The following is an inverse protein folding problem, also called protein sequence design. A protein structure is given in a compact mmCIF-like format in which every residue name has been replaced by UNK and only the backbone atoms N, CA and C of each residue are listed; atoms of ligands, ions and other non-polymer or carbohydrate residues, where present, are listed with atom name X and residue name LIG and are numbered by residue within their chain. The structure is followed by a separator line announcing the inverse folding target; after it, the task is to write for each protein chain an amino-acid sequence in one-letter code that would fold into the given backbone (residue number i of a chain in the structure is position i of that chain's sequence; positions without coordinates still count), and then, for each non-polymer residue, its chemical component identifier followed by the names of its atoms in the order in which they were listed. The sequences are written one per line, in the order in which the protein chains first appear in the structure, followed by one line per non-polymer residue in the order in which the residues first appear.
data_IF_186813231239
#
_entry.id   IF_186813231239
#
_cell.length_a   1.000
_cell.length_b   1.000
_cell.length_c   1.000
_cell.angle_alpha   90.00
_cell.angle_beta   90.00
_cell.angle_gamma   90.00
#
_symmetry.space_group_name_H-M   'P 1'
#
loop_
_entity.id
_entity.type
_entity.pdbx_description
1 polymer ?
#
# COMPACT_ATOMS: atom_id res chain seq x y z
N UNK A 1 -15.33 14.76 -14.79
CA UNK A 1 -14.44 15.88 -15.25
C UNK A 1 -14.21 16.50 -16.75
N UNK A 2 -13.51 14.81 -17.36
CA UNK A 2 -13.44 14.75 -18.81
C UNK A 2 -14.90 15.56 -19.73
N UNK A 3 -16.25 15.34 -19.50
CA UNK A 3 -16.95 16.14 -20.14
C UNK A 3 -16.96 17.80 -19.91
N UNK A 4 -16.37 18.41 -18.72
CA UNK A 4 -16.29 19.62 -18.90
C UNK A 4 -15.04 19.87 -19.40
N UNK A 5 -14.33 19.38 -19.41
CA UNK A 5 -12.95 19.60 -20.67
C UNK A 5 -13.35 19.70 -21.89
N UNK A 6 -14.21 18.18 -21.85
CA UNK A 6 -14.73 18.44 -24.19
C UNK A 6 -15.45 19.64 -23.92
N UNK A 7 -16.68 19.87 -22.75
CA UNK A 7 -17.41 21.66 -23.53
C UNK A 7 -16.53 22.17 -23.53
N UNK A 8 -15.21 22.34 -22.87
CA UNK A 8 -14.93 23.59 -22.43
C UNK A 8 -13.05 23.93 -23.86
N UNK A 9 -13.13 22.39 -24.40
CA UNK A 9 -12.35 22.71 -25.52
C UNK A 9 -13.58 23.14 -27.35
N UNK A 10 -14.62 22.66 -26.90
CA UNK A 10 -15.89 23.35 -27.78
C UNK A 10 -16.50 24.70 -27.62
N UNK A 11 -16.12 25.48 -26.72
CA UNK A 11 -16.92 26.25 -26.59
C UNK A 11 -16.13 27.13 -24.61
N UNK A 12 -14.88 27.22 -25.17
CA UNK A 12 -13.52 28.33 -23.82
C UNK A 12 -14.73 28.93 -23.02
N UNK A 13 -14.37 28.46 -21.75
CA UNK A 13 -15.08 28.91 -20.64
C UNK A 13 -14.20 29.82 -19.86
N UNK A 14 -14.56 30.92 -19.46
CA UNK A 14 -13.60 31.69 -18.34
C UNK A 14 -13.48 30.47 -17.22
N UNK A 15 -12.61 30.89 -16.58
CA UNK A 15 -12.55 30.24 -14.96
C UNK A 15 -13.81 29.71 -14.11
N UNK A 16 -14.17 30.96 -13.86
CA UNK A 16 -15.34 31.08 -12.44
C UNK A 16 -16.82 30.20 -13.24
N UNK A 17 -16.98 30.31 -14.42
CA UNK A 17 -18.19 29.32 -15.68
C UNK A 17 -17.78 27.73 -14.94
N UNK A 18 -16.09 27.45 -15.34
CA UNK A 18 -15.89 26.68 -15.20
C UNK A 18 -16.12 25.69 -13.85
N UNK A 19 -15.84 26.80 -12.99
CA UNK A 19 -16.09 26.10 -11.26
C UNK A 19 -17.21 26.09 -10.97
N UNK A 20 -18.25 27.16 -10.96
CA UNK A 20 -19.85 26.51 -11.35
C UNK A 20 -20.09 25.64 -12.07
N UNK A 21 -19.94 25.37 -13.31
CA UNK A 21 -20.15 23.88 -13.55
C UNK A 21 -19.59 22.63 -12.87
N UNK A 22 -18.51 22.78 -12.87
CA UNK A 22 -17.79 21.37 -11.76
C UNK A 22 -18.76 21.29 -10.55
N UNK A 23 -19.32 22.54 -9.81
CA UNK A 23 -20.46 22.48 -8.60
C UNK A 23 -21.62 21.99 -9.22
N UNK A 24 -22.15 22.48 -9.85
CA UNK A 24 -23.25 21.76 -10.55
C UNK A 24 -23.14 20.33 -10.55
N UNK A 25 -22.19 19.50 -11.66
CA UNK A 25 -22.04 18.05 -12.02
C UNK A 25 -21.79 17.73 -10.29
N UNK A 26 -21.33 18.40 -9.45
CA UNK A 26 -21.03 17.47 -8.21
C UNK A 26 -22.38 17.40 -7.53
N UNK A 27 -23.13 18.20 -7.73
CA UNK A 27 -24.49 18.42 -6.63
C UNK A 27 -25.34 17.72 -8.04
N UNK A 28 -25.58 17.43 -8.70
CA UNK A 28 -26.35 16.39 -9.29
C UNK A 28 -25.72 15.17 -8.91
N UNK A 29 -24.45 14.95 -9.52
CA UNK A 29 -24.01 13.50 -8.90
C UNK A 29 -24.36 12.96 -7.65
N UNK A 30 -23.83 14.03 -6.15
CA UNK A 30 -24.82 13.97 -4.96
C UNK A 30 -25.80 13.15 -5.26
N UNK A 31 -27.21 14.43 -5.49
CA UNK A 31 -28.46 13.82 -6.14
C UNK A 31 -28.94 12.11 -6.14
N UNK A 32 -28.38 11.90 -7.36
CA UNK A 32 -28.92 10.73 -7.90
C UNK A 32 -27.93 9.70 -7.46
N UNK A 33 -26.83 9.90 -6.76
CA UNK A 33 -26.03 8.69 -6.17
C UNK A 33 -26.68 8.49 -4.57
N UNK A 34 -27.16 9.35 -4.12
CA UNK A 34 -27.91 8.56 -2.73
C UNK A 34 -29.48 7.25 -3.53
N UNK A 35 -30.47 7.85 -4.43
CA UNK A 35 -30.96 6.54 -4.58
C UNK A 35 -30.45 5.63 -4.71
N UNK A 36 -29.18 5.72 -5.63
CA UNK A 36 -28.67 4.14 -5.81
C UNK A 36 -27.93 3.61 -4.91
N UNK A 37 -27.71 4.28 -3.83
CA UNK A 37 -27.02 3.72 -2.63
C UNK A 37 -27.94 3.21 -1.57
N UNK A 38 -28.85 3.94 -1.56
CA UNK A 38 -30.25 3.25 -0.72
C UNK A 38 -30.50 2.10 -1.20
N UNK A 39 -30.73 2.29 -2.95
CA UNK A 39 -31.32 0.54 -3.38
C UNK A 39 -30.13 -0.28 -3.24
N UNK A 40 -28.96 -0.14 -3.22
CA UNK A 40 -27.81 -0.71 -2.68
C UNK A 40 -27.25 -1.62 -1.56
N UNK A 41 -27.84 -0.73 -0.75
CA UNK A 41 -28.02 -0.72 0.74
C UNK A 41 -29.20 -1.91 0.87
N UNK A 42 -30.33 -1.61 0.06
CA UNK A 42 -31.42 -2.44 -0.03
C UNK A 42 -30.89 -3.90 -0.51
N UNK A 43 -30.41 -3.90 -1.58
CA UNK A 43 -30.14 -5.38 -2.02
C UNK A 43 -28.94 -6.06 -1.45
N UNK A 44 -28.18 -5.68 -0.88
CA UNK A 44 -27.33 -6.31 0.30
C UNK A 44 -28.15 -7.06 1.41
N UNK A 45 -29.36 -6.80 1.76
CA UNK A 45 -30.20 -7.19 3.05
C UNK A 45 -31.33 -8.13 2.13
N UNK A 46 -31.85 -7.73 1.02
CA UNK A 46 -32.99 -8.40 0.77
C UNK A 46 -32.88 -10.24 0.29
N UNK A 47 -31.65 -10.16 0.11
CA UNK A 47 -30.96 -11.59 -0.08
C UNK A 47 -31.43 -11.83 -1.11
N UNK A 48 -32.07 -11.14 -2.16
CA UNK A 48 -32.92 -11.40 -3.07
C UNK A 48 -31.44 -11.75 -4.67
N UNK A 49 -31.10 -12.63 -5.27
CA UNK A 49 -30.24 -12.27 -6.14
C UNK A 49 -30.43 -11.67 -7.20
N UNK A 50 -32.14 -11.98 -7.98
CA UNK A 50 -32.75 -11.17 -8.92
C UNK A 50 -32.71 -9.01 -8.51
N UNK A 51 -32.58 -9.42 -7.19
CA UNK A 51 -32.52 -7.24 -6.89
C UNK A 51 -30.93 -7.04 -6.68
N UNK A 52 -29.96 -8.43 -6.61
CA UNK A 52 -28.81 -7.79 -6.52
C UNK A 52 -27.88 -7.83 -8.13
N UNK A 53 -28.74 -8.91 -8.96
CA UNK A 53 -28.34 -8.69 -10.19
C UNK A 53 -28.58 -7.09 -10.90
N UNK A 54 -29.54 -6.79 -10.98
CA UNK A 54 -30.25 -5.66 -11.26
C UNK A 54 -29.52 -3.96 -10.37
N UNK A 55 -29.02 -4.61 -9.33
CA UNK A 55 -28.13 -3.56 -8.43
C UNK A 55 -27.08 -3.51 -8.99
N UNK A 56 -26.23 -4.45 -9.50
CA UNK A 56 -24.78 -4.44 -10.25
C UNK A 56 -25.22 -3.78 -11.79
N UNK A 57 -26.14 -4.42 -12.16
CA UNK A 57 -26.59 -3.27 -13.86
C UNK A 57 -26.36 -1.93 -13.51
N UNK A 58 -27.46 -1.42 -12.74
CA UNK A 58 -27.63 -0.12 -12.18
C UNK A 58 -25.95 0.61 -11.82
N UNK A 59 -25.15 -0.33 -11.12
CA UNK A 59 -24.17 0.34 -10.91
C UNK A 59 -22.72 0.38 -11.63
N UNK A 60 -22.79 -0.34 -12.94
CA UNK A 60 -22.78 -0.68 -13.93
C UNK A 60 -22.39 0.52 -14.89
N UNK A 61 -23.69 1.04 -15.14
CA UNK A 61 -24.19 2.50 -15.86
C UNK A 61 -24.00 3.52 -15.14
N UNK A 62 -23.77 3.49 -14.03
CA UNK A 62 -23.67 4.55 -13.10
C UNK A 62 -22.00 4.53 -12.96
N UNK A 63 -21.18 3.83 -12.85
CA UNK A 63 -19.35 4.11 -12.80
C UNK A 63 -19.33 4.55 -14.06
N UNK A 64 -20.08 4.31 -15.42
CA UNK A 64 -19.60 4.43 -17.02
C UNK A 64 -20.16 6.05 -16.94
N UNK A 65 -20.94 6.44 -16.56
CA UNK A 65 -21.76 7.48 -16.64
C UNK A 65 -20.90 8.49 -15.74
N UNK A 66 -20.43 8.18 -14.75
CA UNK A 66 -19.27 8.65 -13.43
C UNK A 66 -17.95 9.04 -14.06
N UNK A 67 -17.81 8.19 -15.31
CA UNK A 67 -16.33 8.44 -15.83
C UNK A 67 -16.12 9.61 -15.94
N UNK A 68 -17.29 10.08 -16.58
CA UNK A 68 -17.35 11.53 -17.63
C UNK A 68 -17.14 12.63 -16.29
N UNK A 69 -17.73 12.88 -15.62
CA UNK A 69 -18.15 13.41 -14.77
C UNK A 69 -17.15 13.46 -13.16
N UNK A 70 -15.99 12.45 -13.47
CA UNK A 70 -15.96 12.54 -11.88
C UNK A 70 -14.46 13.34 -11.91
N UNK A 71 -13.84 12.77 -10.87
CA UNK A 71 -12.10 13.09 -11.01
C UNK A 71 -11.54 11.85 -11.20
N UNK A 72 -10.01 12.12 -11.61
CA UNK A 72 -9.59 11.24 -11.47
C UNK A 72 -9.32 10.03 -10.87
N UNK A 73 -8.95 9.99 -9.73
CA UNK A 73 -9.01 8.86 -8.38
C UNK A 73 -10.36 8.13 -8.09
N UNK A 74 -11.49 8.47 -8.77
CA UNK A 74 -12.81 8.11 -8.54
C UNK A 74 -12.96 7.54 -9.87
N UNK A 75 -12.51 7.94 -10.97
CA UNK A 75 -12.46 7.23 -12.03
C UNK A 75 -11.67 5.42 -12.48
N UNK A 76 -10.47 5.53 -10.87
CA UNK A 76 -9.45 4.50 -11.25
C UNK A 76 -10.79 3.62 -9.98
N UNK A 77 -11.73 4.06 -9.29
CA UNK A 77 -12.22 2.91 -8.39
C UNK A 77 -13.37 2.47 -9.26
N UNK A 78 -13.88 3.65 -10.19
CA UNK A 78 -15.07 3.21 -11.39
C UNK A 78 -14.12 1.80 -12.16
N UNK A 79 -13.29 1.89 -12.86
CA UNK A 79 -12.74 1.35 -13.35
C UNK A 79 -12.66 -0.20 -12.45
N UNK A 80 -12.26 0.05 -11.19
CA UNK A 80 -11.86 -1.43 -10.17
C UNK A 80 -13.19 -2.23 -9.98
N UNK A 81 -14.25 -1.57 -9.87
CA UNK A 81 -15.73 -1.51 -9.86
C UNK A 81 -16.02 -2.61 -11.32
N UNK A 82 -16.13 -1.84 -12.47
CA UNK A 82 -16.54 -2.29 -13.38
C UNK A 82 -15.68 -3.74 -13.76
N UNK A 83 -14.21 -3.60 -13.47
CA UNK A 83 -13.55 -5.37 -13.51
C UNK A 83 -14.09 -6.35 -12.99
N UNK A 84 -14.78 -5.79 -11.79
CA UNK A 84 -15.53 -6.69 -10.57
C UNK A 84 -16.64 -7.42 -11.59
N UNK A 85 -17.33 -6.38 -11.73
CA UNK A 85 -18.55 -6.55 -13.12
C UNK A 85 -18.39 -7.27 -13.65
N UNK A 86 -18.13 -7.01 -14.31
CA UNK A 86 -17.80 -7.18 -16.09
C UNK A 86 -18.27 -8.87 -16.23
N UNK A 87 -17.46 -9.55 -15.41
CA UNK A 87 -17.53 -11.26 -15.69
C UNK A 87 -18.43 -11.69 -14.64
N UNK A 88 -18.84 -11.07 -13.82
CA UNK A 88 -20.10 -11.30 -13.08
C UNK A 88 -21.40 -11.55 -13.60
N UNK A 89 -21.26 -10.06 -14.58
CA UNK A 89 -22.75 -10.06 -15.73
C UNK A 89 -22.98 -10.93 -16.86
N UNK A 90 -21.35 -11.47 -17.10
CA UNK A 90 -21.72 -12.36 -18.68
C UNK A 90 -21.59 -14.00 -17.85
N UNK A 91 -21.76 -14.40 -16.87
CA UNK A 91 -22.21 -15.43 -16.48
C UNK A 91 -22.39 -15.40 -14.90
N UNK A 92 -24.07 -15.56 -15.25
CA UNK A 92 -25.37 -15.49 -14.48
C UNK A 92 -24.94 -16.92 -13.38
N UNK A 93 -24.57 -17.91 -14.30
CA UNK A 93 -24.14 -18.90 -13.06
C UNK A 93 -22.92 -19.14 -12.05
N UNK A 94 -22.42 -18.45 -12.82
CA UNK A 94 -21.16 -17.98 -11.85
C UNK A 94 -21.37 -17.30 -10.52
N UNK A 95 -21.54 -15.75 -10.94
CA UNK A 95 -22.74 -14.72 -10.48
C UNK A 95 -23.20 -15.28 -9.09
N UNK A 96 -23.85 -16.52 -9.32
CA UNK A 96 -25.07 -17.04 -8.04
C UNK A 96 -23.75 -17.54 -7.09
N UNK A 97 -22.71 -18.35 -7.14
CA UNK A 97 -21.95 -18.87 -6.25
C UNK A 97 -20.44 -17.92 -5.82
N UNK A 98 -20.87 -16.39 -6.25
CA UNK A 98 -19.76 -15.65 -5.70
C UNK A 98 -20.57 -14.13 -5.33
N UNK A 99 -21.95 -14.50 -4.76
CA UNK A 99 -23.00 -13.87 -4.21
C UNK A 99 -22.48 -12.79 -2.74
N UNK A 100 -21.51 -13.60 -1.91
CA UNK A 100 -21.05 -13.37 -1.06
C UNK A 100 -19.83 -12.29 -1.10
N UNK A 101 -18.62 -12.27 -1.95
CA UNK A 101 -18.23 -11.68 -2.57
C UNK A 101 -18.75 -10.29 -3.05
N UNK A 102 -19.91 -10.39 -4.03
CA UNK A 102 -21.07 -9.62 -4.41
C UNK A 102 -21.52 -8.26 -3.04
N UNK A 103 -21.94 -8.77 -2.09
CA UNK A 103 -22.44 -8.36 -0.81
C UNK A 103 -21.20 -7.28 -0.04
N UNK A 104 -20.14 -8.16 -0.48
CA UNK A 104 -19.36 -7.46 0.84
C UNK A 104 -18.82 -5.99 -0.02
N UNK A 105 -18.08 -6.56 -1.45
CA UNK A 105 -18.10 -5.44 -2.72
C UNK A 105 -19.31 -3.98 -2.04
N UNK A 106 -20.41 -4.41 -2.18
CA UNK A 106 -22.04 -3.32 -1.79
C UNK A 106 -22.22 -3.00 -0.86
N UNK A 107 -21.31 -3.46 0.54
CA UNK A 107 -21.09 -2.68 1.96
C UNK A 107 -19.99 -1.71 2.01
N UNK A 108 -19.59 -1.62 0.81
CA UNK A 108 -18.26 -0.77 1.07
C UNK A 108 -19.17 0.59 0.88
N UNK A 109 -20.16 0.82 0.08
CA UNK A 109 -20.37 1.77 -0.21
C UNK A 109 -21.78 2.13 1.40
N UNK A 110 -21.80 1.84 1.73
CA UNK A 110 -22.48 2.17 3.13
C UNK A 110 -21.85 3.50 3.98
N UNK A 111 -20.76 3.20 3.63
CA UNK A 111 -19.83 4.32 4.07
C UNK A 111 -20.23 5.47 3.11
N UNK A 112 -20.00 5.60 2.13
CA UNK A 112 -20.74 7.02 1.42
C UNK A 112 -21.97 7.32 1.63
N UNK A 113 -23.01 6.93 2.29
CA UNK A 113 -24.12 7.50 2.80
C UNK A 113 -23.71 8.97 3.40
N UNK A 114 -22.68 8.47 4.23
CA UNK A 114 -22.38 9.36 5.23
C UNK A 114 -21.65 10.63 4.66
N UNK A 115 -20.87 10.21 3.72
CA UNK A 115 -20.06 11.27 2.56
C UNK A 115 -21.01 12.69 2.20
N UNK A 116 -22.03 11.60 1.40
CA UNK A 116 -22.85 12.34 0.56
C UNK A 116 -24.02 13.70 1.79
N UNK A 117 -24.53 12.92 2.51
CA UNK A 117 -24.91 13.55 4.20
C UNK A 117 -24.65 14.90 4.44
N UNK A 118 -23.22 14.42 4.55
CA UNK A 118 -22.68 15.89 4.79
C UNK A 118 -22.98 17.07 4.21
N UNK A 119 -22.73 17.12 2.82
CA UNK A 119 -23.10 18.09 1.85
C UNK A 119 -24.66 18.91 2.04
N UNK A 120 -25.77 18.23 2.72
CA UNK A 120 -26.86 18.47 2.99
C UNK A 120 -27.24 18.76 4.22
N UNK A 121 -26.06 18.80 5.55
CA UNK A 121 -26.32 19.29 6.54
C UNK A 121 -26.15 20.69 6.83
N UNK A 122 -26.77 21.29 7.06
CA UNK A 122 -26.50 22.81 7.37
C UNK A 122 -25.49 23.36 8.23
N UNK A 123 -24.52 24.29 7.52
CA UNK A 123 -23.69 24.58 8.61
C UNK A 123 -23.28 24.82 10.31
N UNK A 124 -24.98 25.34 10.57
CA UNK A 124 -25.26 25.40 11.80
C UNK A 124 -25.09 24.29 12.82
N UNK A 125 -25.22 23.01 12.34
CA UNK A 125 -25.69 22.42 13.01
C UNK A 125 -24.36 21.38 13.48
N UNK A 126 -23.22 21.91 13.86
CA UNK A 126 -22.28 21.14 14.16
C UNK A 126 -21.67 19.85 14.59
N UNK A 127 -23.03 19.59 15.66
CA UNK A 127 -22.96 18.31 16.33
C UNK A 127 -23.23 17.30 15.35
N UNK A 128 -24.50 17.52 14.55
CA UNK A 128 -24.78 16.63 13.75
C UNK A 128 -23.39 16.60 12.61
N UNK A 129 -23.12 17.49 12.00
CA UNK A 129 -22.07 17.47 11.73
C UNK A 129 -21.22 16.77 11.64
N UNK A 130 -20.55 16.51 13.29
CA UNK A 130 -19.60 16.02 13.69
C UNK A 130 -20.14 14.12 13.76
N UNK A 131 -21.22 13.93 14.10
CA UNK A 131 -21.72 12.51 14.09
C UNK A 131 -21.53 12.14 13.19
N UNK A 132 -22.09 12.28 12.34
CA UNK A 132 -21.69 12.25 10.69
C UNK A 132 -20.68 11.72 10.32
N UNK A 133 -19.64 12.60 10.62
CA UNK A 133 -18.27 12.25 10.17
C UNK A 133 -17.94 11.22 10.82
N UNK A 134 -18.10 10.90 11.83
CA UNK A 134 -17.16 9.87 12.95
C UNK A 134 -18.23 8.29 12.49
N UNK A 135 -19.68 8.74 12.31
CA UNK A 135 -20.08 7.24 11.36
C UNK A 135 -19.52 7.22 10.22
N UNK A 136 -19.56 7.98 9.47
CA UNK A 136 -18.42 7.71 7.83
C UNK A 136 -17.36 7.29 8.41
N UNK A 137 -16.41 7.75 8.80
CA UNK A 137 -15.01 6.72 9.74
C UNK A 137 -15.40 5.55 9.91
N UNK A 138 -15.88 5.28 10.96
CA UNK A 138 -16.33 4.08 11.89
C UNK A 138 -16.62 2.68 10.83
N UNK A 139 -17.58 3.73 10.07
CA UNK A 139 -18.16 2.66 9.01
C UNK A 139 -17.28 2.08 7.63
N UNK A 140 -16.67 3.25 7.44
CA UNK A 140 -15.54 2.97 6.28
C UNK A 140 -14.16 1.72 7.38
N UNK A 141 -13.95 2.49 8.36
CA UNK A 141 -12.78 1.49 9.09
C UNK A 141 -13.69 0.00 9.05
N UNK A 142 -14.66 -0.16 9.34
CA UNK A 142 -15.51 -1.47 9.60
C UNK A 142 -15.46 -2.05 7.49
N UNK A 143 -16.42 -1.50 6.95
CA UNK A 143 -16.47 -2.15 5.78
C UNK A 143 -15.82 -2.36 4.72
N UNK A 144 -15.01 -0.81 4.13
CA UNK A 144 -13.59 -1.18 3.56
C UNK A 144 -12.44 -1.21 4.06
N UNK A 145 -12.24 -1.44 4.91
CA UNK A 145 -10.94 -1.54 5.78
C UNK A 145 -11.11 -3.71 6.16
N UNK A 146 -11.36 -3.47 7.13
CA UNK A 146 -11.51 -4.69 8.33
C UNK A 146 -12.35 -5.45 7.62
N UNK A 147 -13.56 -5.42 7.13
CA UNK A 147 -14.22 -6.56 6.51
C UNK A 147 -13.62 -6.69 4.81
N UNK A 148 -13.44 -6.18 4.30
CA UNK A 148 -13.14 -5.95 3.07
C UNK A 148 -11.79 -7.08 3.22
N UNK A 149 -10.65 -7.29 4.12
CA UNK A 149 -9.81 -7.86 4.12
C UNK A 149 -9.82 -8.81 4.25
N UNK A 150 -10.85 -9.12 5.68
CA UNK A 150 -11.36 -10.72 5.79
C UNK A 150 -12.04 -11.34 4.98
N UNK A 151 -13.00 -10.58 4.32
CA UNK A 151 -13.61 -11.77 3.53
C UNK A 151 -13.53 -11.44 2.35
N UNK A 152 -12.46 -10.76 2.05
CA UNK A 152 -11.82 -10.85 0.38
C UNK A 152 -10.45 -11.19 0.17
N UNK A 153 -9.39 -9.98 0.72
CA UNK A 153 -8.21 -10.98 0.33
C UNK A 153 -7.47 -11.97 1.32
N UNK A 154 -7.82 -12.01 2.59
CA UNK A 154 -7.94 -13.56 3.27
C UNK A 154 -8.57 -14.40 3.16
N UNK A 155 -9.54 -14.51 2.22
CA UNK A 155 -10.71 -15.56 2.39
C UNK A 155 -9.86 -16.85 1.04
N UNK A 156 -9.54 -17.82 1.46
CA UNK A 156 -8.74 -18.77 0.73
C UNK A 156 -10.00 -19.61 0.13
N UNK A 157 -11.31 -19.49 0.31
CA UNK A 157 -12.59 -19.83 -0.43
C UNK A 157 -12.73 -18.96 -1.16
N UNK A 158 -13.08 -17.96 -1.14
CA UNK A 158 -13.31 -16.85 -2.56
C UNK A 158 -12.42 -16.30 -3.41
N UNK A 159 -11.26 -16.85 -3.26
CA UNK A 159 -10.35 -16.75 -4.14
C UNK A 159 -9.97 -18.41 -5.50
N UNK A 160 -10.92 -19.33 -4.43
CA UNK A 160 -10.40 -20.63 -5.06
C UNK A 160 -12.15 -20.70 -6.06
N UNK A 161 -12.90 -20.25 -5.12
CA UNK A 161 -14.48 -20.10 -6.31
C UNK A 161 -13.84 -19.43 -7.74
N UNK A 162 -13.39 -18.21 -7.54
CA UNK A 162 -12.81 -17.41 -8.66
C UNK A 162 -12.10 -17.98 -9.36
N UNK A 163 -11.16 -19.03 -9.12
CA UNK A 163 -10.41 -19.39 -10.00
C UNK A 163 -11.25 -20.75 -10.89
N UNK A 164 -12.41 -21.23 -9.58
CA UNK A 164 -12.95 -22.22 -10.13
C UNK A 164 -14.21 -22.14 -11.49
N UNK A 165 -14.78 -21.04 -10.82
CA UNK A 165 -15.98 -21.08 -11.89
C UNK A 165 -15.77 -19.75 -13.23
N UNK A 166 -14.47 -19.47 -13.27
CA UNK A 166 -14.10 -18.29 -14.27
C UNK A 166 -13.10 -19.03 -15.21
N UNK A 167 -12.90 -18.37 -16.25
CA UNK A 167 -11.81 -18.37 -17.31
C UNK A 167 -10.74 -18.02 -16.80
N UNK A 168 -8.96 -18.07 -16.66
CA UNK A 168 -7.96 -17.91 -15.94
C UNK A 168 -7.95 -16.32 -16.80
N UNK A 169 -8.27 -15.44 -17.50
CA UNK A 169 -8.61 -13.90 -17.95
C UNK A 169 -9.19 -13.66 -17.20
N UNK A 170 -10.90 -14.08 -16.96
CA UNK A 170 -11.86 -13.31 -16.23
C UNK A 170 -11.57 -13.38 -14.60
N UNK A 171 -11.08 -14.72 -14.36
CA UNK A 171 -10.46 -14.52 -12.88
C UNK A 171 -9.36 -13.44 -12.82
N UNK A 172 -8.53 -13.36 -13.66
CA UNK A 172 -7.31 -12.34 -13.37
C UNK A 172 -7.97 -10.88 -13.33
N UNK A 173 -9.26 -10.65 -13.87
CA UNK A 173 -9.92 -9.18 -14.40
C UNK A 173 -10.49 -8.82 -12.92
N UNK A 174 -10.70 -9.97 -12.22
CA UNK A 174 -11.60 -10.05 -11.04
C UNK A 174 -10.57 -9.81 -9.86
N UNK A 175 -9.34 -10.25 -9.38
CA UNK A 175 -8.46 -10.29 -9.32
C UNK A 175 -7.93 -9.12 -9.30
N UNK A 176 -7.78 -8.17 -10.11
CA UNK A 176 -7.25 -6.52 -10.02
C UNK A 176 -7.86 -5.88 -9.50
N UNK A 177 -9.37 -6.17 -9.41
CA UNK A 177 -10.71 -5.10 -9.82
C UNK A 177 -10.51 -5.16 -7.95
N UNK A 178 -10.44 -6.22 -7.16
CA UNK A 178 -10.16 -6.57 -6.05
C UNK A 178 -9.42 -5.69 -5.28
N UNK A 179 -8.22 -6.06 -5.90
CA UNK A 179 -6.76 -5.77 -5.21
C UNK A 179 -6.61 -4.02 -5.26
N UNK A 180 -7.05 -3.44 -6.77
CA UNK A 180 -7.57 -2.24 -6.88
C UNK A 180 -8.14 -1.53 -5.90
N UNK A 181 -9.55 -1.96 -5.90
CA UNK A 181 -10.44 -1.66 -4.69
C UNK A 181 -9.98 -1.65 -3.39
N UNK A 182 -9.00 -2.38 -2.88
CA UNK A 182 -8.23 -2.72 -1.73
C UNK A 182 -7.10 -1.25 -1.33
N UNK A 183 -6.33 -1.18 -2.24
CA UNK A 183 -5.13 -0.49 -2.45
C UNK A 183 -5.99 0.88 -2.75
N UNK A 184 -6.61 1.24 -3.20
CA UNK A 184 -7.96 2.52 -2.83
C UNK A 184 -8.46 2.85 -1.72
N UNK A 185 -9.08 1.89 -0.96
CA UNK A 185 -9.83 1.71 0.31
C UNK A 185 -8.53 1.91 0.97
N UNK A 186 -6.94 1.57 0.94
CA UNK A 186 -6.22 1.94 1.67
C UNK A 186 -5.84 3.26 1.96
N UNK A 187 -5.62 4.03 0.44
CA UNK A 187 -4.76 4.80 0.27
C UNK A 187 -5.98 6.71 1.01
N UNK A 188 -7.09 6.33 0.80
CA UNK A 188 -8.01 7.09 1.33
C UNK A 188 -8.39 6.90 2.92
N UNK A 189 -8.25 5.81 3.16
CA UNK A 189 -7.99 5.48 5.06
C UNK A 189 -6.85 6.55 5.06
N UNK A 190 -5.66 6.09 4.46
CA UNK A 190 -4.71 6.53 4.81
C UNK A 190 -4.95 8.49 4.87
N UNK A 191 -5.72 8.88 3.95
CA UNK A 191 -6.20 10.89 3.79
C UNK A 191 -7.10 10.35 5.47
N UNK A 192 -7.84 9.36 5.18
CA UNK A 192 -8.72 9.83 6.88
C UNK A 192 -7.65 10.09 7.95
N UNK A 193 -6.76 9.16 8.01
CA UNK A 193 -5.89 9.42 9.30
C UNK A 193 -4.92 10.25 9.60
N UNK A 194 -4.80 10.75 7.83
CA UNK A 194 -3.86 12.26 7.64
C UNK A 194 -4.86 13.27 8.64
N UNK A 195 -5.73 13.42 8.21
CA UNK A 195 -6.91 14.69 8.54
C UNK A 195 -7.30 14.26 10.68
N UNK A 196 -7.42 13.03 10.59
CA UNK A 196 -7.09 12.58 12.60
C UNK A 196 -5.90 13.57 13.17
N UNK A 197 -4.46 12.95 12.49
CA UNK A 197 -3.71 13.18 13.01
C UNK A 197 -3.41 14.58 13.32
N UNK A 198 -3.66 15.20 11.94
CA UNK A 198 -3.24 17.30 11.70
C UNK A 198 -4.04 17.60 12.60
N UNK A 199 -5.31 16.93 13.34
CA UNK A 199 -5.97 17.58 14.66
C UNK A 199 -5.70 17.13 15.73
N UNK A 200 -5.11 15.99 16.19
CA UNK A 200 -4.19 15.97 17.26
C UNK A 200 -3.04 16.65 17.31
N UNK A 201 -2.15 16.95 16.00
CA UNK A 201 -1.25 17.82 16.33
C UNK A 201 -1.65 18.98 16.85
N UNK A 202 -2.52 19.78 16.58
CA UNK A 202 -2.73 21.06 16.73
C UNK A 202 -2.87 21.01 18.47
N UNK A 203 -3.28 19.87 18.80
CA UNK A 203 -3.79 19.58 20.36
C UNK A 203 -2.00 19.65 21.41
N UNK A 204 -1.01 19.22 20.21
CA UNK A 204 0.34 19.18 21.16
C UNK A 204 0.75 17.97 21.68
N UNK A 205 -0.20 16.83 21.54
CA UNK A 205 0.05 15.77 21.62
C UNK A 205 0.71 14.02 20.79
N UNK A 206 1.78 14.87 19.63
CA UNK A 206 1.86 14.13 18.63
C UNK A 206 3.81 14.06 19.24
N UNK A 207 4.40 12.94 19.08
CA UNK A 207 5.52 12.88 19.44
C UNK A 207 6.51 13.88 18.05
N UNK A 208 7.49 14.34 19.08
CA UNK A 208 9.00 14.95 18.14
C UNK A 208 9.42 14.29 17.35
N UNK A 209 10.38 15.18 16.28
CA UNK A 209 11.03 13.87 15.54
C UNK A 209 12.21 13.69 16.55
N UNK A 210 12.94 14.39 17.25
CA UNK A 210 14.08 13.95 18.45
C UNK A 210 13.46 12.77 19.07
N UNK A 211 12.29 12.80 19.22
CA UNK A 211 11.22 11.44 20.30
C UNK A 211 11.57 10.14 19.51
N UNK A 212 10.83 10.47 18.23
CA UNK A 212 10.78 9.35 16.97
C UNK A 212 12.17 8.62 17.02
N UNK A 213 13.25 10.03 16.70
CA UNK A 213 14.84 8.74 16.30
C UNK A 213 14.92 8.31 17.39
N UNK A 214 14.31 8.67 19.05
CA UNK A 214 14.83 7.96 19.59
C UNK A 214 14.51 6.67 20.32
N UNK A 215 12.89 6.41 19.94
CA UNK A 215 12.48 5.26 19.67
C UNK A 215 13.09 4.59 18.90
N UNK A 216 13.82 4.89 17.26
CA UNK A 216 13.35 4.28 16.09
C UNK A 216 15.36 3.31 16.42
N UNK A 217 16.10 4.01 16.58
CA UNK A 217 17.39 3.52 17.17
C UNK A 217 17.55 2.53 17.80
N UNK A 218 16.33 2.18 18.75
CA UNK A 218 15.85 0.70 19.56
C UNK A 218 15.15 -0.14 18.53
N UNK A 219 14.55 0.23 17.95
CA UNK A 219 13.26 -0.42 17.23
C UNK A 219 13.64 -1.80 16.54
N UNK A 220 14.54 -1.32 15.58
CA UNK A 220 15.42 -2.11 14.87
C UNK A 220 15.81 -3.35 15.44
N UNK A 221 16.58 -3.26 16.52
CA UNK A 221 16.71 -4.49 17.60
C UNK A 221 15.81 -5.27 17.81
N UNK A 222 14.39 -5.12 17.55
CA UNK A 222 13.27 -6.26 18.00
C UNK A 222 13.44 -7.18 16.67
N UNK A 223 13.66 -6.99 15.31
CA UNK A 223 14.20 -8.01 13.95
C UNK A 223 14.88 -9.10 14.14
N UNK A 224 16.08 -8.83 14.68
CA UNK A 224 16.89 -10.13 15.48
C UNK A 224 15.69 -10.91 16.15
N UNK A 225 14.97 -10.36 16.67
CA UNK A 225 14.36 -11.33 18.11
C UNK A 225 12.79 -11.66 17.18
N UNK A 226 12.55 -11.51 16.53
CA UNK A 226 11.27 -12.07 15.41
C UNK A 226 11.98 -13.00 14.74
N UNK A 227 13.26 -12.72 14.01
CA UNK A 227 13.92 -13.57 12.85
C UNK A 227 14.55 -14.75 14.04
N UNK A 228 15.11 -14.80 15.38
CA UNK A 228 14.89 -15.69 16.00
C UNK A 228 13.98 -16.56 16.51
N UNK A 229 12.75 -16.21 16.64
CA UNK A 229 11.54 -17.27 17.13
C UNK A 229 10.83 -17.18 15.76
N UNK A 230 10.78 -16.89 14.97
CA UNK A 230 10.23 -17.32 13.51
C UNK A 230 11.18 -18.83 12.85
N UNK A 231 12.58 -18.35 13.04
CA UNK A 231 13.09 -19.22 12.33
C UNK A 231 13.74 -21.43 13.27
N UNK A 232 13.70 -20.25 14.80
CA UNK A 232 13.82 -21.43 16.06
C UNK A 232 13.40 -22.79 15.23
N UNK A 233 12.18 -23.44 15.59
CA UNK A 233 11.44 -24.37 15.20
C UNK A 233 11.95 -25.22 13.80
N UNK A 234 12.86 -24.56 13.03
CA UNK A 234 13.15 -25.22 11.71
C UNK A 234 15.45 -25.10 11.78
N UNK A 235 15.55 -26.50 11.38
CA UNK A 235 17.17 -26.87 11.58
C UNK A 235 17.88 -26.56 10.17
N UNK A 236 17.15 -25.42 9.73
CA UNK A 236 18.06 -25.13 8.08
C UNK A 236 18.67 -24.00 8.27
N UNK A 237 20.27 -24.40 7.78
CA UNK A 237 21.24 -23.56 8.16
C UNK A 237 21.40 -21.89 7.12
N UNK A 238 20.64 -22.48 6.10
CA UNK A 238 20.31 -20.83 5.33
C UNK A 238 19.87 -19.89 6.08
N UNK A 239 18.63 -20.12 7.45
CA UNK A 239 18.47 -19.00 7.88
C UNK A 239 19.43 -18.34 8.65
N UNK A 240 20.79 -18.52 8.89
CA UNK A 240 21.87 -18.32 9.52
C UNK A 240 21.87 -16.83 8.85
N UNK A 241 22.30 -16.63 7.18
CA UNK A 241 22.47 -15.72 6.47
C UNK A 241 21.41 -14.44 6.64
N UNK A 242 20.16 -14.81 6.50
CA UNK A 242 19.39 -13.89 6.59
C UNK A 242 19.09 -12.92 8.09
N UNK A 243 19.10 -14.26 9.55
CA UNK A 243 19.49 -13.42 10.38
C UNK A 243 21.06 -12.85 11.03
N UNK A 244 21.89 -13.36 9.81
CA UNK A 244 23.03 -12.19 10.46
C UNK A 244 22.84 -11.01 9.37
N UNK A 245 22.30 -10.74 7.99
CA UNK A 245 21.88 -9.63 7.32
C UNK A 245 21.11 -8.33 8.81
N UNK A 246 20.24 -9.63 9.28
CA UNK A 246 19.13 -8.34 9.90
C UNK A 246 19.79 -7.77 11.47
N UNK A 247 20.55 -8.65 11.80
CA UNK A 247 21.58 -8.23 13.21
C UNK A 247 22.62 -7.13 12.43
N UNK A 248 23.15 -7.26 11.64
CA UNK A 248 24.23 -6.52 11.19
C UNK A 248 23.52 -4.57 10.33
N UNK A 249 22.35 -5.16 10.20
CA UNK A 249 21.48 -3.63 9.80
C UNK A 249 21.18 -3.54 11.03
N UNK A 250 20.59 -4.05 12.14
CA UNK A 250 20.50 -3.47 13.50
C UNK A 250 21.15 -2.54 13.35
N UNK A 251 22.85 -3.16 14.02
CA UNK A 251 23.69 -1.95 14.70
C UNK A 251 24.28 -1.10 13.59
N UNK A 252 23.98 -1.11 11.92
CA UNK A 252 24.30 -0.03 11.43
C UNK A 252 22.53 1.34 11.57
N UNK A 253 21.90 0.92 11.40
CA UNK A 253 20.45 1.77 11.79
C UNK A 253 20.65 2.23 13.13
N UNK A 254 21.06 1.48 13.91
CA UNK A 254 21.12 2.05 15.50
C UNK A 254 22.07 3.43 15.25
N UNK A 255 23.65 3.18 14.86
CA UNK A 255 24.54 3.83 14.70
C UNK A 255 24.11 4.89 14.16
N UNK A 256 23.33 5.22 12.15
CA UNK A 256 22.91 5.77 12.09
C UNK A 256 21.84 6.84 12.79
N UNK A 257 21.03 6.37 13.35
CA UNK A 257 19.66 6.75 14.31
C UNK A 257 20.19 7.85 15.57
N UNK A 258 21.17 6.54 16.24
CA UNK A 258 21.86 7.77 17.24
C UNK A 258 22.51 8.78 17.02
N UNK A 259 23.59 8.71 15.71
CA UNK A 259 23.95 9.95 15.50
C UNK A 259 23.41 11.16 15.28
N UNK A 260 21.89 10.64 14.41
CA UNK A 260 20.87 11.62 14.35
C UNK A 260 19.92 12.21 15.36
N UNK A 261 20.12 11.25 16.36
CA UNK A 261 19.19 11.58 18.01
C UNK A 261 19.98 12.58 18.71
N UNK A 262 21.29 12.72 19.03
CA UNK A 262 22.11 13.48 19.41
C UNK A 262 22.30 14.85 19.72
N UNK A 263 21.79 14.80 17.86
CA UNK A 263 22.30 16.33 17.24
C UNK A 263 20.34 17.22 17.24
N UNK A 264 20.45 18.31 17.69
CA UNK A 264 19.76 19.16 18.18
C UNK A 264 18.86 19.34 17.10
N UNK A 265 19.29 19.78 15.98
CA UNK A 265 18.76 20.95 14.96
C UNK A 265 17.98 19.67 13.78
N UNK A 266 16.89 19.94 13.35
CA UNK A 266 16.44 18.81 12.79
C UNK A 266 16.68 19.14 10.71
N UNK A 267 17.82 20.05 10.96
CA UNK A 267 18.41 20.94 9.70
C UNK A 267 19.18 20.48 8.75
N UNK A 268 19.91 19.09 9.67
CA UNK A 268 21.00 18.68 9.56
C UNK A 268 21.20 17.93 7.95
N UNK A 269 22.52 18.58 7.32
CA UNK A 269 22.75 17.81 6.18
C UNK A 269 23.54 16.65 5.79
N UNK A 270 22.85 15.82 5.42
CA UNK A 270 23.37 14.19 5.45
C UNK A 270 24.73 13.78 4.74
N UNK A 271 24.95 14.74 4.12
CA UNK A 271 26.59 15.26 3.42
C UNK A 271 27.33 15.74 4.48
N UNK A 272 27.06 15.77 5.54
CA UNK A 272 28.22 16.52 6.74
C UNK A 272 29.23 15.19 6.68
N UNK A 273 30.50 15.55 7.00
CA UNK A 273 31.68 14.53 7.41
C UNK A 273 31.06 13.34 8.52
N UNK A 274 30.40 13.85 9.62
CA UNK A 274 30.37 13.13 10.92
C UNK A 274 28.44 12.24 10.52
N UNK A 275 28.07 12.21 9.20
CA UNK A 275 27.06 11.74 9.00
C UNK A 275 26.98 10.66 7.86
N UNK A 276 27.40 11.29 6.91
CA UNK A 276 27.24 10.67 5.37
C UNK A 276 28.02 9.18 5.60
N UNK A 277 28.62 8.70 6.29
CA UNK A 277 29.33 7.52 6.22
C UNK A 277 28.53 6.45 7.06
N UNK A 278 27.83 6.86 8.06
CA UNK A 278 26.28 6.67 8.71
C UNK A 278 25.53 5.78 7.89
N UNK A 279 25.22 7.09 6.72
CA UNK A 279 24.12 7.28 6.20
C UNK A 279 24.43 5.98 4.80
N UNK A 280 25.60 6.22 4.52
CA UNK A 280 26.17 4.80 3.53
C UNK A 280 26.01 3.75 3.80
N UNK A 281 26.69 3.48 4.81
CA UNK A 281 27.13 2.40 5.73
C UNK A 281 25.11 1.26 5.83
N UNK A 282 24.36 2.13 6.56
CA UNK A 282 22.89 1.96 7.09
C UNK A 282 22.23 1.25 5.61
N UNK A 283 22.59 2.27 4.15
CA UNK A 283 22.07 1.65 2.99
C UNK A 283 22.17 0.80 2.66
N UNK A 284 23.66 0.70 2.72
CA UNK A 284 24.56 -0.70 2.51
C UNK A 284 23.98 -2.31 2.74
N UNK A 285 23.78 -1.78 4.30
CA UNK A 285 22.94 -2.84 5.30
C UNK A 285 21.96 -3.63 4.60
N UNK A 286 21.24 -2.37 4.67
CA UNK A 286 19.78 -2.74 3.66
C UNK A 286 19.44 -3.42 2.29
N UNK A 287 20.98 -3.11 1.44
CA UNK A 287 21.10 -3.80 0.45
C UNK A 287 21.52 -5.36 0.46
N UNK A 288 22.66 -5.40 0.98
CA UNK A 288 23.27 -6.85 2.12
C UNK A 288 22.12 -7.95 2.62
N UNK A 289 21.49 -7.18 3.24
CA UNK A 289 20.45 -7.45 3.70
C UNK A 289 19.10 -8.32 3.10
N UNK A 290 18.59 -7.47 2.26
CA UNK A 290 17.52 -7.96 1.30
C UNK A 290 18.30 -9.01 0.11
N UNK A 291 19.84 -9.03 -0.05
CA UNK A 291 20.21 -10.21 -0.51
C UNK A 291 20.41 -11.05 -0.28
N UNK A 292 20.51 -11.55 1.07
CA UNK A 292 20.16 -12.45 1.94
C UNK A 292 18.95 -13.02 2.13
N UNK A 293 18.19 -12.20 1.94
CA UNK A 293 16.62 -12.66 2.11
C UNK A 293 16.33 -13.12 0.78
N UNK A 294 16.47 -12.71 -0.12
CA UNK A 294 16.43 -13.71 -1.87
C UNK A 294 16.88 -15.12 -1.54
N UNK A 295 18.27 -14.86 -1.55
CA UNK A 295 19.03 -15.60 -1.50
C UNK A 295 18.35 -17.46 -0.53
N UNK A 296 17.76 -16.93 1.08
CA UNK A 296 17.53 -17.28 1.68
C UNK A 296 16.03 -18.03 0.67
N UNK A 297 15.13 -17.13 0.44
CA UNK A 297 14.07 -17.30 -0.15
C UNK A 297 14.33 -18.84 -1.42
N UNK A 298 14.84 -18.36 -2.36
CA UNK A 298 15.03 -18.88 -3.01
C UNK A 298 15.56 -20.65 -3.14
N UNK A 299 15.67 -20.91 -1.75
CA UNK A 299 16.63 -22.10 -1.36
C UNK A 299 17.82 -22.79 -2.20
N UNK A 300 18.79 -21.57 -2.54
CA UNK A 300 20.01 -22.24 -3.58
C UNK A 300 20.41 -23.52 -3.14
N UNK A 301 20.87 -23.27 -1.98
CA UNK A 301 21.40 -24.75 -1.50
C UNK A 301 20.43 -25.85 -1.49
N UNK A 302 19.44 -25.87 -1.31
CA UNK A 302 18.46 -27.32 -1.74
C UNK A 302 18.71 -27.12 -3.49
N UNK A 303 18.42 -26.26 -4.05
CA UNK A 303 18.40 -26.35 -5.28
C UNK A 303 19.31 -26.61 -6.49
N UNK A 304 20.72 -26.42 -5.70
CA UNK A 304 21.53 -26.87 -6.31
C UNK A 304 21.91 -28.33 -5.81
N UNK A 305 21.52 -28.74 -4.23
CA UNK A 305 22.31 -30.00 -4.41
C UNK A 305 21.07 -31.29 -4.98
N UNK A 306 20.06 -30.81 -4.86
CA UNK A 306 18.84 -31.61 -5.73
C UNK A 306 18.53 -31.74 -7.57
N UNK A 307 19.75 -30.41 -8.41
CA UNK A 307 18.80 -30.21 -9.27
C UNK A 307 17.73 -30.17 -9.60
N UNK A 308 16.68 -29.61 -8.58
CA UNK A 308 15.79 -29.40 -8.98
C UNK A 308 15.65 -28.68 -10.49
N UNK A 309 14.12 -28.88 -11.08
CA UNK A 309 13.77 -28.63 -12.63
C UNK A 309 13.88 -26.71 -12.62
N UNK A 310 13.74 -25.92 -11.36
CA UNK A 310 13.61 -24.70 -11.07
C UNK A 310 15.05 -24.23 -11.35
N UNK A 311 16.19 -24.99 -11.00
CA UNK A 311 17.24 -24.46 -10.78
C UNK A 311 18.04 -23.23 -11.30
N UNK A 312 17.82 -23.23 -12.45
CA UNK A 312 18.35 -22.30 -13.42
C UNK A 312 17.54 -20.69 -13.85
N UNK A 313 16.64 -21.04 -12.98
CA UNK A 313 15.41 -19.85 -12.64
C UNK A 313 15.53 -19.25 -11.47
N UNK A 314 15.96 -20.54 -10.05
CA UNK A 314 16.32 -19.62 -9.16
C UNK A 314 17.74 -18.88 -9.00
N UNK A 315 18.84 -19.54 -9.86
CA UNK A 315 19.82 -19.05 -9.70
C UNK A 315 19.80 -17.47 -10.73
N UNK A 316 18.94 -17.41 -11.66
CA UNK A 316 18.93 -16.51 -12.47
C UNK A 316 18.32 -15.23 -10.94
N UNK A 317 17.34 -15.56 -10.76
CA UNK A 317 17.25 -14.23 -9.55
C UNK A 317 18.00 -13.72 -8.74
N UNK A 318 18.81 -14.77 -8.39
CA UNK A 318 20.15 -14.75 -7.54
C UNK A 318 21.22 -13.58 -7.82
N UNK A 319 21.28 -14.09 -8.65
CA UNK A 319 22.51 -12.87 -10.03
C UNK A 319 21.91 -11.85 -10.06
N UNK A 320 20.49 -12.29 -10.73
CA UNK A 320 19.92 -10.39 -10.98
C UNK A 320 19.69 -9.92 -9.96
N UNK A 321 19.12 -10.32 -8.64
CA UNK A 321 19.31 -9.38 -7.38
C UNK A 321 20.95 -9.05 -7.13
N UNK A 322 22.26 -9.96 -7.09
CA UNK A 322 23.04 -9.60 -6.65
C UNK A 322 23.71 -8.10 -7.83
N UNK A 323 23.63 -8.29 -9.20
CA UNK A 323 24.05 -7.27 -9.93
C UNK A 323 23.29 -6.10 -9.73
N UNK A 324 21.71 -6.26 -9.39
CA UNK A 324 20.90 -5.12 -9.41
C UNK A 324 21.59 -4.12 -8.18
N UNK A 325 21.80 -4.98 -6.80
CA UNK A 325 21.80 -4.42 -5.56
C UNK A 325 23.25 -2.99 -5.80
N UNK A 326 24.12 -4.40 -6.46
CA UNK A 326 25.51 -3.73 -6.87
C UNK A 326 25.71 -2.14 -7.99
N UNK A 327 24.71 -2.58 -8.67
CA UNK A 327 24.50 -1.31 -9.51
C UNK A 327 23.83 -0.27 -8.91
N UNK A 328 23.04 -0.72 -8.37
CA UNK A 328 22.50 0.71 -7.54
C UNK A 328 22.91 1.60 -6.34
N UNK A 329 23.85 0.28 -5.69
CA UNK A 329 24.91 1.08 -4.79
C UNK A 329 25.84 2.02 -5.08
N UNK A 330 26.39 1.34 -6.18
CA UNK A 330 27.82 1.89 -7.07
C UNK A 330 27.12 3.49 -7.28
N UNK A 331 25.63 3.34 -8.02
CA UNK A 331 24.96 4.14 -8.80
C UNK A 331 24.91 5.45 -7.08
N UNK A 332 24.32 4.90 -6.38
CA UNK A 332 23.60 5.86 -4.97
C UNK A 332 24.97 6.82 -4.52
N UNK A 333 26.23 5.69 -4.14
CA UNK A 333 27.31 6.38 -3.83
C UNK A 333 28.40 7.16 -4.68
N UNK A 334 28.55 6.78 -5.75
CA UNK A 334 28.38 8.14 -6.45
C UNK A 334 28.26 9.21 -6.86
N UNK A 335 26.60 9.35 -6.74
CA UNK A 335 25.58 10.20 -7.11
C UNK A 335 25.70 11.12 -5.74
N UNK A 336 25.92 10.91 -3.90
CA UNK A 336 26.25 11.16 -2.99
C UNK A 336 28.02 12.33 -3.28
N UNK A 337 28.94 11.49 -3.62
CA UNK A 337 30.39 12.02 -3.49
C UNK A 337 29.60 13.46 -4.62
N UNK A 338 29.01 13.07 -5.69
CA UNK A 338 28.77 14.55 -6.58
C UNK A 338 28.32 15.49 -5.84
N UNK A 339 26.76 15.14 -5.27
CA UNK A 339 26.44 16.08 -4.50
C UNK A 339 27.04 16.86 -3.10
N UNK A 340 28.05 15.98 -2.74
CA UNK A 340 28.86 16.82 -1.80
C UNK A 340 30.23 17.17 -2.16
N UNK A 341 30.34 17.05 -3.39
CA UNK A 341 31.64 17.70 -4.71
C UNK A 341 31.03 19.06 -4.85
N UNK A 342 29.54 19.27 -4.68
CA UNK A 342 28.67 20.59 -5.52
C UNK A 342 28.54 21.14 -4.10
N UNK A 343 28.35 21.32 -3.28
CA UNK A 343 28.43 21.25 -1.81
C UNK A 343 26.29 21.72 -1.55
N UNK A 344 26.21 20.43 -2.00
CA UNK A 344 24.20 20.85 -2.17
C UNK A 344 23.80 20.55 -1.00
N UNK A 345 22.98 20.63 -0.34
CA UNK A 345 22.29 20.56 1.00
C UNK A 345 21.19 19.37 1.33
N UNK A 346 21.61 18.38 1.13
CA UNK A 346 20.29 17.10 1.64
C UNK A 346 19.83 16.92 3.25
N UNK A 347 18.92 17.68 3.34
CA UNK A 347 18.05 17.81 4.83
C UNK A 347 17.32 16.13 4.68
N UNK A 348 16.97 15.86 6.19
CA UNK A 348 16.44 14.77 6.63
C UNK A 348 15.32 14.60 5.72
N UNK A 349 14.37 16.07 5.76
CA UNK A 349 12.48 15.74 5.35
C UNK A 349 12.30 16.86 4.90
N UNK A 350 13.12 17.64 4.10
CA UNK A 350 12.90 19.03 3.27
C UNK A 350 13.99 19.43 2.16
N UNK A 351 13.87 18.17 1.32
CA UNK A 351 14.90 18.26 -0.13
C UNK A 351 13.65 18.37 -1.47
N UNK A 352 14.27 18.72 -2.10
CA UNK A 352 13.57 19.12 -3.22
C UNK A 352 13.53 18.24 -4.04
N UNK A 353 12.21 17.45 -4.30
CA UNK A 353 11.59 16.04 -4.77
C UNK A 353 12.85 15.77 -6.05
N UNK A 354 12.89 16.83 -7.22
CA UNK A 354 14.02 16.60 -8.27
C UNK A 354 15.63 16.12 -7.68
N UNK A 355 15.61 16.68 -6.61
CA UNK A 355 17.26 16.50 -6.30
C UNK A 355 17.78 15.00 -5.45
N UNK A 356 16.21 14.28 -4.68
CA UNK A 356 16.29 13.32 -4.20
C UNK A 356 15.92 12.07 -4.53
N UNK A 357 15.06 12.47 -5.56
CA UNK A 357 14.17 11.36 -6.59
C UNK A 357 15.84 10.42 -6.78
N UNK A 358 16.62 10.39 -7.32
CA UNK A 358 17.80 9.52 -8.13
C UNK A 358 17.68 8.59 -6.51
N UNK A 359 18.71 9.49 -5.38
CA UNK A 359 18.88 8.69 -4.14
C UNK A 359 17.65 8.07 -3.77
N UNK A 360 16.49 7.73 -3.56
CA UNK A 360 15.54 7.18 -3.67
C UNK A 360 15.58 6.35 -4.43
N UNK A 361 15.24 6.18 -5.86
CA UNK A 361 15.54 5.11 -7.14
C UNK A 361 16.69 4.22 -6.45
N UNK A 362 17.65 4.37 -6.59
CA UNK A 362 18.97 3.77 -6.42
C UNK A 362 18.65 2.87 -5.13
N UNK A 363 18.55 3.75 -3.79
CA UNK A 363 18.34 2.99 -2.92
C UNK A 363 16.67 1.74 -2.40
N UNK A 364 15.53 2.42 -3.10
CA UNK A 364 14.88 1.23 -3.10
C UNK A 364 14.12 0.43 -4.34
N UNK A 365 14.24 0.74 -5.24
CA UNK A 365 13.86 0.14 -6.24
C UNK A 365 14.56 -1.15 -6.51
N UNK A 366 15.70 -1.79 -6.22
CA UNK A 366 16.53 -3.22 -5.87
C UNK A 366 15.37 -3.94 -4.59
N UNK A 367 15.44 -3.22 -3.83
CA UNK A 367 14.42 -3.73 -2.30
C UNK A 367 13.21 -4.02 -2.48
N UNK A 368 12.14 -2.87 -3.48
CA UNK A 368 11.01 -3.56 -3.58
C UNK A 368 10.84 -4.50 -5.00
N UNK A 369 12.01 -4.48 -6.06
CA UNK A 369 12.41 -5.85 -6.87
C UNK A 369 12.03 -7.40 -6.28
N UNK A 370 13.18 -7.13 -5.23
CA UNK A 370 13.48 -8.24 -4.58
C UNK A 370 11.91 -8.72 -3.62
N UNK A 371 11.45 -7.99 -2.92
CA UNK A 371 10.60 -7.73 -2.56
C UNK A 371 9.09 -8.56 -3.27
N UNK A 372 9.12 -8.18 -4.71
CA UNK A 372 7.74 -8.98 -5.96
C UNK A 372 8.42 -10.38 -5.95
N UNK A 373 9.69 -10.65 -6.17
CA UNK A 373 10.03 -11.37 -6.29
C UNK A 373 9.91 -12.28 -5.15
N UNK A 374 10.16 -12.47 -3.70
CA UNK A 374 9.44 -12.89 -3.00
C UNK A 374 7.87 -13.31 -2.69
N UNK A 375 7.39 -12.38 -2.70
CA UNK A 375 5.96 -12.33 -3.16
C UNK A 375 5.51 -13.35 -3.86
N UNK A 376 6.28 -13.30 -5.23
CA UNK A 376 5.89 -14.57 -6.34
C UNK A 376 5.86 -15.87 -5.95
N UNK A 377 7.55 -16.14 -5.20
CA UNK A 377 7.82 -17.07 -4.91
C UNK A 377 7.19 -17.58 -3.60
N UNK A 378 6.36 -17.06 -3.04
CA UNK A 378 5.07 -17.75 -1.58
C UNK A 378 3.88 -17.90 -1.77
N UNK A 379 3.71 -19.54 -2.07
CA UNK A 379 2.71 -19.90 -2.47
C UNK A 379 1.58 -19.75 -1.23
N UNK A 380 1.74 -19.42 -0.16
CA UNK A 380 0.68 -19.35 0.89
C UNK A 380 -0.19 -17.85 0.70
N UNK A 381 -1.45 -18.26 0.62
CA UNK A 381 -2.53 -16.53 0.10
C UNK A 381 -2.09 -15.71 1.75
N UNK A 382 -2.06 -16.18 2.50
CA UNK A 382 -2.13 -14.85 4.09
C UNK A 382 -1.21 -14.52 3.71
N UNK A 383 0.31 -14.90 3.56
CA UNK A 383 1.75 -14.63 3.76
C UNK A 383 1.79 -13.88 2.60
N UNK A 384 1.68 -14.33 1.26
CA UNK A 384 2.01 -13.60 0.10
C UNK A 384 1.11 -12.16 0.52
N UNK A 385 -0.83 -11.89 0.85
CA UNK A 385 -1.08 -11.05 0.63
C UNK A 385 -0.65 -10.10 1.58
N UNK A 386 -0.23 -10.73 2.66
CA UNK A 386 0.55 -9.23 3.81
C UNK A 386 1.69 -8.60 3.00
N UNK A 387 2.52 -9.29 2.68
CA UNK A 387 3.17 -8.75 1.77
C UNK A 387 3.26 -7.88 0.90
N UNK A 388 2.32 -8.04 -0.17
CA UNK A 388 1.77 -7.33 -0.93
C UNK A 388 1.33 -5.77 0.04
N UNK A 389 0.40 -5.97 1.28
CA UNK A 389 -0.03 -5.02 1.92
C UNK A 389 1.22 -4.56 2.48
N UNK A 390 2.13 -4.22 3.13
CA UNK A 390 2.68 -3.84 3.31
C UNK A 390 3.86 -3.01 2.32
N UNK A 391 3.70 -3.77 1.55
CA UNK A 391 5.00 -2.93 -0.37
C UNK A 391 4.18 -1.63 -0.31
N UNK A 392 2.34 -1.70 -0.54
CA UNK A 392 1.63 -0.77 -1.00
C UNK A 392 1.42 0.14 0.41
N UNK A 393 1.28 -0.25 1.58
CA UNK A 393 1.25 0.54 2.93
C UNK A 393 2.87 1.34 2.99
N UNK A 394 4.23 1.22 2.45
CA UNK A 394 4.76 1.73 1.70
C UNK A 394 4.90 2.89 1.45
N UNK A 395 4.32 2.63 0.24
CA UNK A 395 3.77 3.85 -0.89
C UNK A 395 2.86 4.51 -0.32
N UNK A 396 2.10 3.89 0.65
CA UNK A 396 1.02 5.15 0.89
C UNK A 396 1.37 5.98 2.07
N UNK A 397 2.43 5.53 2.76
CA UNK A 397 3.25 6.47 3.63
C UNK A 397 4.05 7.26 3.38
N UNK A 398 4.76 6.79 2.29
CA UNK A 398 5.96 7.88 1.29
C UNK A 398 5.12 8.82 0.79
N UNK A 399 4.02 8.55 0.20
CA UNK A 399 3.43 9.34 -0.77
C UNK A 399 2.44 10.83 0.00
N UNK A 400 1.11 9.83 0.89
CA UNK A 400 0.11 10.65 1.57
C UNK A 400 0.90 11.24 2.75
N UNK A 401 1.94 10.62 3.33
CA UNK A 401 2.21 11.27 4.38
C UNK A 401 1.60 11.26 5.55
N UNK A 402 0.85 10.33 5.87
CA UNK A 402 -0.73 10.08 6.80
C UNK A 402 -0.10 10.71 8.26
N UNK A 403 0.88 10.63 9.26
CA UNK A 403 1.55 10.22 10.54
C UNK A 403 2.24 11.69 10.43
N UNK A 404 2.46 12.65 9.83
CA UNK A 404 3.37 14.04 9.63
C UNK A 404 4.80 13.88 10.10
N UNK A 405 5.23 14.32 11.57
CA UNK A 405 6.60 14.15 11.92
C UNK A 405 6.64 12.50 12.27
N UNK A 406 5.43 11.83 12.39
CA UNK A 406 5.50 10.49 12.77
C UNK A 406 5.89 9.26 11.96
N UNK A 407 5.81 9.59 10.45
CA UNK A 407 5.95 9.30 9.52
C UNK A 407 7.20 7.88 9.21
N UNK A 408 7.97 8.98 9.63
CA UNK A 408 9.19 8.03 9.74
C UNK A 408 9.37 6.87 10.61
N UNK A 409 8.67 6.90 12.19
CA UNK A 409 8.76 5.81 12.95
C UNK A 409 7.73 4.89 12.53
N UNK A 410 6.73 5.28 11.88
CA UNK A 410 5.38 4.43 11.58
C UNK A 410 6.38 3.45 9.96
N UNK A 411 7.21 4.26 9.34
CA UNK A 411 7.90 3.31 8.36
C UNK A 411 8.88 2.59 9.02
N UNK A 412 9.56 2.46 9.50
CA UNK A 412 10.25 1.49 10.63
C UNK A 412 9.45 0.65 11.34
N UNK A 413 8.44 0.79 12.12
CA UNK A 413 7.52 -0.42 12.39
C UNK A 413 7.20 -1.14 11.33
N UNK A 414 6.86 -0.69 10.01
CA UNK A 414 6.42 -1.43 8.90
C UNK A 414 7.58 -1.96 8.46
N UNK A 415 8.76 -1.59 8.75
CA UNK A 415 10.07 -2.46 7.89
C UNK A 415 10.05 -3.58 9.19
N UNK A 416 9.87 -3.33 10.34
CA UNK A 416 9.82 -4.19 11.21
C UNK A 416 9.01 -5.38 10.55
N UNK A 417 7.30 -5.41 10.71
CA UNK A 417 6.78 -6.06 10.12
C UNK A 417 6.87 -6.71 8.52
N UNK A 418 7.44 -5.98 7.75
CA UNK A 418 7.98 -6.34 6.62
C UNK A 418 9.18 -8.19 6.89
N UNK A 419 10.07 -7.66 8.05
CA UNK A 419 10.59 -8.45 8.15
C UNK A 419 10.48 -9.66 8.53
N UNK A 420 9.10 -10.09 9.63
CA UNK A 420 8.30 -10.72 10.39
C UNK A 420 7.72 -11.31 8.68
N UNK A 421 7.36 -11.03 8.18
CA UNK A 421 6.75 -11.90 6.80
C UNK A 421 7.88 -12.53 5.82
N UNK A 422 8.70 -11.65 5.75
CA UNK A 422 9.86 -12.14 4.96
C UNK A 422 10.43 -13.48 5.66
N UNK A 423 10.58 -13.60 6.52
CA UNK A 423 11.34 -14.83 7.45
C UNK A 423 9.90 -16.04 7.15
N UNK A 424 8.71 -15.57 7.74
CA UNK A 424 7.58 -16.59 7.64
C UNK A 424 7.50 -17.04 5.87
N UNK A 425 8.09 -16.22 4.49
CA UNK A 425 7.84 -16.44 3.29
C UNK A 425 9.40 -17.21 3.17
N UNK A 426 9.92 -17.18 3.74
CA UNK A 426 11.31 -18.32 3.92
C UNK A 426 11.46 -19.22 4.41
N UNK A 427 10.36 -19.67 5.20
CA UNK A 427 10.16 -21.19 6.12
C UNK A 427 9.29 -21.49 5.11
N UNK A 428 8.40 -20.70 4.93
CA UNK A 428 7.18 -21.70 3.63
C UNK A 428 7.73 -22.08 3.12
N UNK A 429 8.39 -21.06 2.22
CA UNK A 429 9.07 -22.15 0.65
C UNK A 429 10.08 -23.33 0.65
N UNK A 430 11.11 -22.94 1.99
CA UNK A 430 11.80 -23.90 2.13
C UNK A 430 11.77 -25.12 2.71
N UNK A 431 10.55 -25.59 3.61
CA UNK A 431 9.43 -26.11 4.41
C UNK A 431 8.69 -27.00 2.99
N UNK A 432 8.04 -26.32 2.26
CA UNK A 432 7.50 -26.80 0.98
C UNK A 432 7.51 -27.09 0.13
N UNK A 433 8.49 -26.72 -0.17
CA UNK A 433 9.44 -27.19 -1.64
C UNK A 433 10.53 -28.26 -0.95
#
# INVERSE_FOLDING_TARGET
MILLDCINALMPMNNDTKNKMRTIFKTIQNIYYLPVILYATYACYSNDINTQINMFSIIKWQCIFDSLLCTPDLIIHHIAVLLLIYPSLNSISALSNLMHLMIVVLKTELSTVFLISRDFIPKKYKTITLVNNLLFMVLFMYTRIYEYSKKIIYNKTINSDIDKYYSPYDAGLIKIGIYLLYFMNLYWFAIIIKTIVKKINETGFLLSFQQSERIIKYLYFTSPVACAFIYKPFLNAIYFLDTFGVIILSVTSYEYHNALSIQKTEEKNVLDDDLIWYYIDDVLMIHIRCFFCILTNTNLYKVLTTMAPNMYINMTLVYFSLLFHSASMYHFVKYLVTLKSSNQLITIYKNPPEKTQILHLTKSLPILVDSIIMIYNTNDLYIRNNGILITILFMIIMSVQPFYQMNHLVFHILLLFQTIFLCQSNVYVNEHL
#
